data_IF_559153427943
#
_entry.id   IF_559153427943
#
_cell.length_a   1.000
_cell.length_b   1.000
_cell.length_c   1.000
_cell.angle_alpha   90.00
_cell.angle_beta   90.00
_cell.angle_gamma   90.00
#
_symmetry.space_group_name_H-M   'P 1'
#
loop_
_entity.id
_entity.type
_entity.pdbx_description
1 polymer ?
#
# COMPACT_ATOMS: atom_id res chain seq x y z
N UNK A 1 -24.25 36.76 -2.63
CA UNK A 1 -23.93 35.07 -2.38
C UNK A 1 -22.78 34.13 -2.96
N UNK A 2 -21.95 34.23 -2.49
CA UNK A 2 -20.45 33.64 -3.14
C UNK A 2 -20.56 32.19 -2.93
N UNK A 3 -20.55 31.76 -3.81
CA UNK A 3 -20.59 30.19 -4.31
C UNK A 3 -18.96 30.03 -4.00
N UNK A 4 -18.86 29.53 -2.51
CA UNK A 4 -16.71 28.99 -2.54
C UNK A 4 -16.79 27.73 -3.69
N UNK A 5 -16.34 27.60 -4.60
CA UNK A 5 -16.09 26.99 -5.30
C UNK A 5 -15.16 26.51 -4.68
N UNK A 6 -14.64 25.16 -3.99
CA UNK A 6 -14.03 24.47 -3.37
C UNK A 6 -13.55 23.67 -4.59
N UNK A 7 -12.72 24.18 -5.08
CA UNK A 7 -11.65 23.45 -5.85
C UNK A 7 -10.49 22.23 -4.84
N UNK A 8 -10.90 20.95 -5.29
CA UNK A 8 -10.26 19.79 -4.75
C UNK A 8 -8.85 19.79 -5.13
N UNK A 9 -8.03 20.72 -4.07
CA UNK A 9 -6.53 20.36 -4.43
C UNK A 9 -6.30 18.97 -4.93
N UNK A 10 -5.11 19.18 -5.72
CA UNK A 10 -4.56 18.06 -6.46
C UNK A 10 -3.88 18.37 -5.20
N UNK A 11 -3.92 17.16 -4.35
CA UNK A 11 -2.60 17.11 -3.45
C UNK A 11 -1.75 16.18 -4.21
N UNK A 12 -0.22 16.71 -4.32
CA UNK A 12 0.75 16.48 -4.75
C UNK A 12 1.19 15.82 -3.97
N UNK A 13 1.10 14.24 -3.80
CA UNK A 13 1.86 13.55 -3.30
C UNK A 13 2.98 13.51 -3.35
N UNK A 14 4.23 14.25 -2.39
CA UNK A 14 5.51 14.28 -2.68
C UNK A 14 6.50 13.01 -2.80
N UNK A 15 6.83 12.91 -3.94
CA UNK A 15 7.44 11.86 -4.62
C UNK A 15 9.44 11.69 -4.46
N UNK A 16 9.96 10.77 -4.51
CA UNK A 16 11.16 10.70 -5.05
C UNK A 16 11.44 10.22 -6.12
N UNK A 17 12.68 10.01 -7.36
CA UNK A 17 12.83 9.06 -8.31
C UNK A 17 13.22 8.58 -7.68
N UNK A 18 13.51 7.17 -8.49
CA UNK A 18 13.85 5.95 -8.48
C UNK A 18 14.80 5.61 -9.96
N UNK A 19 16.52 5.50 -9.53
CA UNK A 19 17.20 4.76 -10.86
C UNK A 19 16.70 3.97 -12.16
N UNK A 20 15.75 3.47 -11.19
CA UNK A 20 14.85 2.72 -12.16
C UNK A 20 13.68 3.70 -13.17
N UNK A 21 13.44 5.15 -12.74
CA UNK A 21 12.75 5.54 -13.72
C UNK A 21 11.23 5.89 -13.29
N UNK A 22 11.50 5.03 -12.50
CA UNK A 22 9.60 5.09 -11.32
C UNK A 22 9.32 6.23 -10.04
N UNK A 23 8.68 6.69 -9.69
CA UNK A 23 8.58 7.31 -8.52
C UNK A 23 8.12 6.71 -7.52
N UNK A 24 8.70 7.16 -6.20
CA UNK A 24 8.16 6.43 -4.94
C UNK A 24 7.61 7.60 -4.11
N UNK A 25 6.36 7.61 -3.65
CA UNK A 25 5.82 8.24 -2.62
C UNK A 25 6.18 8.04 -1.28
N UNK A 26 6.55 9.65 -0.89
CA UNK A 26 7.53 10.29 0.06
C UNK A 26 7.03 9.25 1.55
N UNK A 27 5.72 9.26 1.34
CA UNK A 27 5.04 8.89 2.95
C UNK A 27 4.41 7.49 2.35
N UNK A 28 4.63 5.75 3.48
CA UNK A 28 4.26 4.86 3.47
C UNK A 28 3.85 4.16 4.42
N UNK A 29 2.55 3.50 4.48
CA UNK A 29 2.40 2.93 5.42
C UNK A 29 3.05 1.25 5.94
N UNK A 30 3.85 1.08 6.59
CA UNK A 30 4.42 -0.01 7.01
C UNK A 30 3.27 -1.00 7.84
N UNK A 31 3.32 -1.98 7.26
CA UNK A 31 2.73 -3.07 8.02
C UNK A 31 2.86 -4.09 9.03
N UNK A 32 4.27 -4.15 9.76
CA UNK A 32 4.77 -4.73 10.44
C UNK A 32 3.98 -4.75 11.57
N UNK A 33 3.95 -6.02 12.22
CA UNK A 33 3.08 -5.99 13.83
C UNK A 33 1.71 -5.71 13.58
N UNK A 34 0.68 -5.08 12.38
CA UNK A 34 -0.71 -4.88 12.33
C UNK A 34 -1.32 -6.06 12.35
N UNK A 35 -1.10 -6.88 12.78
CA UNK A 35 -2.20 -8.17 12.97
C UNK A 35 -3.12 -8.33 12.17
N UNK A 36 -4.50 -8.87 12.22
CA UNK A 36 -5.88 -9.02 11.43
C UNK A 36 -6.03 -7.23 11.31
N UNK A 37 -5.71 -6.85 11.89
CA UNK A 37 -5.82 -4.83 11.58
C UNK A 37 -5.74 -4.20 10.07
N UNK A 38 -4.47 -5.26 9.28
CA UNK A 38 -4.35 -4.87 8.18
C UNK A 38 -5.01 -4.87 7.15
N UNK A 39 -6.22 -5.17 7.00
CA UNK A 39 -7.09 -5.26 6.00
C UNK A 39 -7.79 -3.43 6.64
N UNK A 40 -7.97 -3.33 7.24
CA UNK A 40 -8.89 -2.06 7.84
C UNK A 40 -7.58 -1.20 7.64
N UNK A 41 -6.37 -1.21 8.10
CA UNK A 41 -5.39 -0.28 8.35
C UNK A 41 -5.30 0.47 6.77
N UNK A 42 -4.93 -0.36 5.84
CA UNK A 42 -4.56 -0.68 4.37
C UNK A 42 -5.64 0.18 3.78
N UNK A 43 -6.77 -0.42 4.13
CA UNK A 43 -8.03 0.58 2.95
C UNK A 43 -8.33 1.80 3.49
N UNK A 44 -8.06 1.96 5.22
CA UNK A 44 -8.31 3.82 5.98
C UNK A 44 -7.06 4.06 5.29
N UNK A 45 -5.86 4.23 5.27
CA UNK A 45 -5.36 5.00 4.57
C UNK A 45 -4.95 5.23 3.23
N UNK A 46 -5.46 4.24 2.53
CA UNK A 46 -5.68 5.00 0.93
C UNK A 46 -6.93 5.86 0.48
N UNK A 47 -8.07 5.29 1.26
CA UNK A 47 -9.26 5.99 1.12
C UNK A 47 -9.49 7.03 1.51
N UNK A 48 -9.02 7.11 2.88
CA UNK A 48 -9.57 8.30 3.97
C UNK A 48 -8.11 9.15 4.01
N UNK A 49 -7.29 8.52 4.14
CA UNK A 49 -5.49 9.07 4.59
C UNK A 49 -5.52 9.36 3.45
N UNK A 50 -5.01 9.25 2.02
CA UNK A 50 -4.97 9.62 0.60
C UNK A 50 -3.19 8.95 0.92
N UNK A 51 -2.87 7.98 1.43
CA UNK A 51 -1.79 7.03 1.07
C UNK A 51 -1.67 6.35 0.28
N UNK A 52 -0.47 6.34 -0.74
CA UNK A 52 0.04 5.97 -2.08
C UNK A 52 1.03 4.47 -2.05
N UNK A 53 1.36 4.55 -0.84
CA UNK A 53 2.91 3.42 -0.59
C UNK A 53 2.72 2.51 0.55
N UNK A 54 2.46 1.34 0.29
CA UNK A 54 2.03 0.36 1.39
C UNK A 54 3.50 -0.41 1.41
N UNK A 55 4.10 -0.70 2.76
CA UNK A 55 5.34 -1.37 2.58
C UNK A 55 5.04 -2.87 3.34
N UNK A 56 5.16 -3.47 2.91
CA UNK A 56 4.54 -5.15 4.17
C UNK A 56 6.08 -6.39 3.13
N UNK A 57 5.92 -7.37 4.39
CA UNK A 57 7.18 -8.63 3.97
C UNK A 57 6.17 -9.80 4.07
N UNK A 58 6.78 -10.80 3.35
CA UNK A 58 6.80 -12.53 3.24
C UNK A 58 6.72 -12.53 5.19
N UNK A 59 7.51 -12.52 5.62
CA UNK A 59 7.96 -12.83 7.30
C UNK A 59 7.26 -12.12 8.04
N UNK A 60 6.08 -10.83 7.47
CA UNK A 60 5.05 -10.05 8.19
C UNK A 60 4.30 -11.12 8.48
N UNK A 61 3.89 -11.92 7.91
CA UNK A 61 2.41 -12.60 8.04
C UNK A 61 1.38 -12.40 7.53
N UNK A 62 0.97 -10.96 7.59
CA UNK A 62 -0.14 -10.08 6.66
C UNK A 62 -0.55 -9.93 5.62
N UNK A 63 0.33 -10.80 4.58
CA UNK A 63 0.00 -10.16 3.12
C UNK A 63 -1.29 -10.18 2.60
N UNK A 64 -2.07 -11.78 2.87
CA UNK A 64 -3.40 -11.52 2.64
C UNK A 64 -4.21 -10.81 2.73
N UNK A 65 -3.79 -10.16 4.24
CA UNK A 65 -5.11 -8.34 4.82
C UNK A 65 -4.59 -7.73 4.25
N UNK A 66 -3.14 -7.60 3.80
CA UNK A 66 -2.70 -6.32 2.97
C UNK A 66 -3.47 -6.19 1.74
N UNK A 67 -3.61 -7.30 1.15
CA UNK A 67 -4.13 -7.85 -0.52
C UNK A 67 -5.81 -7.39 0.01
N UNK A 68 -6.27 -8.01 0.73
CA UNK A 68 -7.98 -7.69 0.72
C UNK A 68 -7.95 -5.94 1.36
N UNK A 69 -7.60 -5.47 2.04
CA UNK A 69 -7.03 -3.66 1.98
C UNK A 69 -6.86 -3.28 0.77
N UNK A 70 -5.94 -3.64 0.21
CA UNK A 70 -5.92 -2.70 -1.78
C UNK A 70 -6.94 -3.42 -2.33
N UNK A 71 -7.29 -4.69 -2.56
CA UNK A 71 -8.50 -4.91 -3.23
C UNK A 71 -9.40 -3.89 -3.07
N UNK A 72 -10.18 -3.59 -1.53
CA UNK A 72 -11.40 -2.64 -0.96
C UNK A 72 -11.26 -0.93 -1.54
N UNK A 73 -9.90 -1.00 -1.86
CA UNK A 73 -9.60 0.63 -1.94
C UNK A 73 -9.39 0.48 -3.49
N UNK A 74 -9.44 -0.22 -4.10
CA UNK A 74 -9.16 -0.20 -6.09
C UNK A 74 -10.97 -0.16 -6.10
N UNK A 75 -11.81 -1.23 -5.17
CA UNK A 75 -13.41 -1.61 -5.25
C UNK A 75 -13.53 -0.09 -5.28
N UNK A 76 -12.99 1.09 -4.27
CA UNK A 76 -13.56 2.38 -3.77
C UNK A 76 -13.61 3.04 -5.50
N UNK A 77 -12.69 2.97 -6.46
CA UNK A 77 -12.10 3.59 -7.15
C UNK A 77 -10.10 4.22 -7.41
N UNK A 78 -10.30 3.41 -6.58
CA UNK A 78 -8.36 3.86 -6.36
C UNK A 78 -7.59 2.96 -7.60
N UNK A 79 -6.76 3.63 -8.91
CA UNK A 79 -6.48 2.76 -9.72
C UNK A 79 -4.62 2.55 -9.52
N UNK A 80 -4.66 1.06 -9.71
CA UNK A 80 -3.69 0.35 -9.20
C UNK A 80 -2.68 1.18 -9.57
N UNK A 81 -2.41 1.56 -10.49
CA UNK A 81 -0.64 2.26 -11.03
C UNK A 81 -0.30 3.54 -10.01
N UNK A 82 -1.89 3.84 -9.09
CA UNK A 82 -1.55 4.51 -8.57
C UNK A 82 -0.59 4.51 -7.24
N UNK A 83 -0.43 3.28 -6.95
CA UNK A 83 -0.12 3.01 -5.81
C UNK A 83 1.20 1.90 -6.11
N UNK A 84 2.30 2.50 -5.17
CA UNK A 84 3.39 1.47 -5.05
C UNK A 84 3.30 0.76 -3.67
N UNK A 85 3.76 -0.35 -3.81
CA UNK A 85 3.43 -1.51 -2.73
C UNK A 85 4.54 -2.56 -2.77
N UNK A 86 5.40 -2.37 -1.68
CA UNK A 86 6.41 -2.87 -1.17
C UNK A 86 6.38 -3.96 -0.93
N UNK A 87 7.19 -4.88 -1.28
CA UNK A 87 7.42 -6.39 -0.82
C UNK A 87 8.86 -7.18 -0.26
N UNK A 88 9.08 -7.51 0.63
CA UNK A 88 10.57 -8.74 0.82
C UNK A 88 10.89 -9.59 0.53
N UNK A 89 11.91 -9.93 -0.33
CA UNK A 89 11.77 -11.78 0.15
C UNK A 89 12.93 -12.10 1.51
N UNK A 90 12.15 -13.06 1.81
CA UNK A 90 12.79 -13.85 3.03
C UNK A 90 14.08 -14.61 3.19
N UNK A 91 14.67 -15.03 3.86
CA UNK A 91 16.00 -16.03 3.23
C UNK A 91 15.68 -17.26 3.04
N UNK A 92 14.55 -18.02 3.73
CA UNK A 92 14.18 -19.47 3.35
C UNK A 92 13.32 -19.09 2.84
N UNK A 93 13.22 -18.06 1.78
CA UNK A 93 11.82 -18.60 0.87
C UNK A 93 11.90 -19.51 -0.16
N UNK A 94 13.19 -19.85 -0.72
CA UNK A 94 13.52 -20.59 -1.58
C UNK A 94 13.20 -22.41 -0.89
N UNK A 95 13.70 -22.60 0.57
CA UNK A 95 13.77 -23.52 1.16
C UNK A 95 12.03 -24.04 1.53
N UNK A 96 11.47 -23.04 1.99
CA UNK A 96 9.43 -23.44 1.68
C UNK A 96 9.60 -23.90 0.30
N UNK A 97 9.40 -23.25 -0.68
CA UNK A 97 8.57 -23.76 -1.68
C UNK A 97 8.96 -25.13 -2.23
N UNK A 98 10.43 -25.53 -1.99
CA UNK A 98 11.04 -26.79 -2.32
C UNK A 98 10.56 -28.16 -1.17
N UNK A 99 9.80 -27.45 -0.09
CA UNK A 99 8.89 -28.45 1.06
C UNK A 99 7.36 -28.46 1.17
N UNK A 100 7.03 -27.51 -0.04
CA UNK A 100 5.63 -27.28 0.47
C UNK A 100 5.23 -26.76 1.29
N UNK A 101 5.96 -26.25 2.29
CA UNK A 101 6.03 -25.97 4.16
C UNK A 101 4.94 -23.70 3.60
N UNK A 102 3.91 -24.14 3.24
CA UNK A 102 2.93 -22.78 3.31
C UNK A 102 2.69 -22.80 4.82
#
# INVERSE_FOLDING_TARGET
MAQSTFRAQEDDVQTFDLLSGHKIPAIGLGTWRSGYEATYSVAHAIIEAGYRHIDTAWEYGVQIEVGQGLKGAMEAGVQRKDLFVTAKLWYDTWFRLLTNKF
#
